data_IF_400596198765
#
_entry.id   IF_400596198765
#
_cell.length_a   1.000
_cell.length_b   1.000
_cell.length_c   1.000
_cell.angle_alpha   90.00
_cell.angle_beta   90.00
_cell.angle_gamma   90.00
#
_symmetry.space_group_name_H-M   'P 1'
#
loop_
_entity.id
_entity.type
_entity.pdbx_description
1 polymer ?
#
# COMPACT_ATOMS: atom_id res chain seq x y z
N UNK A 1 16.31 -16.72 19.66
CA UNK A 1 17.13 -15.72 20.47
C UNK A 1 18.29 -15.88 20.82
N UNK A 2 19.01 -14.41 21.34
CA UNK A 2 20.58 -14.96 21.88
C UNK A 2 20.49 -16.09 22.69
N UNK A 3 21.66 -16.56 23.27
CA UNK A 3 21.79 -17.88 23.69
C UNK A 3 21.96 -17.53 25.25
N UNK A 4 22.17 -16.62 25.57
CA UNK A 4 21.83 -15.89 27.04
C UNK A 4 20.60 -15.52 27.69
N UNK A 5 19.73 -15.04 26.57
CA UNK A 5 17.94 -14.17 26.53
C UNK A 5 17.00 -15.57 26.43
N UNK A 6 17.77 -16.93 25.70
CA UNK A 6 16.87 -18.08 25.62
C UNK A 6 15.88 -18.30 26.82
N UNK A 7 16.48 -18.44 28.45
CA UNK A 7 15.80 -18.11 29.58
C UNK A 7 14.61 -17.08 29.99
N UNK A 8 15.11 -15.71 28.82
CA UNK A 8 13.87 -15.09 29.42
C UNK A 8 12.55 -15.18 28.72
N UNK A 9 11.72 -15.67 29.18
CA UNK A 9 10.07 -15.49 28.77
C UNK A 9 9.86 -14.20 28.69
N UNK A 10 8.79 -14.22 28.23
CA UNK A 10 8.02 -12.31 27.69
C UNK A 10 7.79 -12.25 29.03
N UNK A 11 8.23 -12.69 30.31
CA UNK A 11 8.15 -12.55 31.55
C UNK A 11 8.70 -11.99 32.19
N UNK A 12 10.15 -11.49 31.69
CA UNK A 12 11.21 -10.87 31.89
C UNK A 12 11.41 -9.93 32.74
N UNK A 13 11.95 -9.40 33.76
CA UNK A 13 11.57 -8.34 34.87
C UNK A 13 13.41 -7.65 35.00
N UNK A 14 14.15 -7.65 33.76
CA UNK A 14 15.39 -6.56 33.97
C UNK A 14 14.88 -5.29 32.78
N UNK A 15 16.12 -4.49 32.90
CA UNK A 15 15.96 -3.16 32.61
C UNK A 15 16.68 -3.58 30.83
N UNK A 16 16.88 -2.17 29.92
CA UNK A 16 16.94 -2.35 29.14
C UNK A 16 18.73 -1.92 28.97
N UNK A 17 19.34 -1.40 29.95
CA UNK A 17 20.71 -1.58 30.30
C UNK A 17 21.44 -2.78 30.41
N UNK A 18 20.08 -3.77 31.46
CA UNK A 18 20.87 -5.15 31.12
C UNK A 18 20.38 -6.25 29.92
N UNK A 19 19.44 -5.85 29.67
CA UNK A 19 19.44 -6.34 28.11
C UNK A 19 20.41 -5.98 27.35
N UNK A 20 20.90 -4.92 27.17
CA UNK A 20 22.07 -4.50 25.94
C UNK A 20 23.23 -5.45 26.80
N UNK A 21 23.79 -5.01 28.52
CA UNK A 21 25.37 -6.05 28.78
C UNK A 21 24.86 -7.75 28.06
N UNK A 22 23.48 -7.95 28.64
CA UNK A 22 23.41 -9.53 28.14
C UNK A 22 23.75 -9.75 26.64
N UNK A 23 23.32 -8.77 25.34
CA UNK A 23 23.50 -8.77 23.94
C UNK A 23 24.85 -8.36 23.61
N UNK A 24 25.97 -7.67 24.37
CA UNK A 24 27.04 -7.23 24.27
C UNK A 24 28.18 -8.47 24.09
N UNK A 25 27.92 -9.79 24.39
CA UNK A 25 28.72 -10.58 24.40
C UNK A 25 28.15 -11.87 23.14
N UNK A 26 26.13 -12.14 22.85
CA UNK A 26 25.82 -12.79 22.46
C UNK A 26 26.44 -13.22 21.00
N UNK A 27 25.96 -14.25 20.78
CA UNK A 27 26.31 -14.69 19.21
C UNK A 27 25.32 -14.62 18.22
N UNK A 28 25.52 -13.86 17.02
CA UNK A 28 24.14 -13.84 15.86
C UNK A 28 24.03 -14.80 15.61
N UNK A 29 22.73 -15.52 15.68
CA UNK A 29 22.15 -16.44 15.09
C UNK A 29 22.37 -16.71 13.38
N UNK A 30 22.63 -15.53 12.48
CA UNK A 30 22.75 -15.44 11.34
C UNK A 30 23.48 -14.00 11.43
N UNK A 31 24.33 -13.92 9.78
CA UNK A 31 24.78 -12.79 9.36
C UNK A 31 23.86 -11.86 9.48
N UNK A 32 23.82 -10.53 9.85
CA UNK A 32 22.99 -9.36 9.33
C UNK A 32 22.22 -9.40 8.22
N UNK A 33 21.34 -9.53 7.66
CA UNK A 33 20.38 -9.36 6.30
C UNK A 33 20.62 -10.33 5.36
N UNK A 34 21.26 -11.82 6.11
CA UNK A 34 21.42 -12.91 5.27
C UNK A 34 20.23 -14.05 5.72
N UNK A 35 19.43 -13.78 6.16
CA UNK A 35 18.40 -14.50 6.87
C UNK A 35 16.99 -13.86 7.83
N UNK A 36 15.68 -14.34 7.46
CA UNK A 36 14.78 -14.04 8.21
C UNK A 36 14.70 -14.65 9.62
N UNK A 37 14.55 -14.26 10.45
CA UNK A 37 14.35 -14.56 11.69
C UNK A 37 13.82 -13.56 12.83
N UNK A 38 12.22 -13.81 12.94
CA UNK A 38 11.47 -12.99 13.82
C UNK A 38 12.19 -12.78 15.97
N UNK A 39 11.89 -12.03 15.96
CA UNK A 39 12.46 -11.57 17.17
C UNK A 39 11.99 -10.89 18.22
N UNK A 40 10.73 -10.63 19.30
CA UNK A 40 10.29 -10.31 19.89
C UNK A 40 11.24 -9.20 21.11
N UNK A 41 12.46 -9.62 21.28
CA UNK A 41 13.26 -9.21 22.03
C UNK A 41 14.30 -7.92 20.91
N UNK A 42 14.11 -7.91 20.26
CA UNK A 42 14.33 -7.09 18.87
C UNK A 42 13.93 -5.77 18.71
N UNK A 43 12.28 -6.12 19.00
CA UNK A 43 11.18 -5.33 18.84
C UNK A 43 10.97 -4.20 20.31
N UNK A 44 11.33 -5.15 21.16
CA UNK A 44 11.03 -4.17 22.71
C UNK A 44 12.39 -3.97 22.97
N UNK A 45 13.35 -4.03 22.39
CA UNK A 45 14.75 -3.71 22.51
C UNK A 45 14.68 -1.70 21.92
N UNK A 46 14.23 -1.80 20.63
CA UNK A 46 14.05 -0.84 19.64
C UNK A 46 13.16 0.16 20.02
N UNK A 47 12.09 -0.60 20.67
CA UNK A 47 11.30 0.28 21.05
C UNK A 47 12.15 1.32 22.56
N UNK A 48 12.59 0.25 23.19
CA UNK A 48 12.85 1.27 24.54
C UNK A 48 14.28 1.54 24.24
N UNK A 49 14.96 1.85 23.41
CA UNK A 49 16.33 2.41 23.00
C UNK A 49 15.71 3.86 21.80
N UNK A 50 14.75 3.60 21.40
CA UNK A 50 14.18 4.99 20.65
C UNK A 50 13.41 5.61 21.52
N UNK A 51 12.46 4.88 22.74
CA UNK A 51 11.68 6.04 23.38
C UNK A 51 12.74 7.19 24.60
N UNK A 52 14.17 6.10 24.96
CA UNK A 52 15.49 7.20 25.56
C UNK A 52 15.72 8.38 24.51
N UNK A 53 15.46 8.55 23.09
CA UNK A 53 15.53 9.28 22.72
C UNK A 53 14.07 10.66 22.68
N UNK A 54 13.32 10.15 23.78
CA UNK A 54 12.06 11.10 23.15
C UNK A 54 12.13 11.56 24.53
N UNK A 55 11.60 13.31 24.97
CA UNK A 55 11.11 13.85 26.31
C UNK A 55 10.92 13.73 27.20
N UNK A 56 9.83 12.24 26.92
CA UNK A 56 9.60 11.86 27.30
C UNK A 56 9.96 10.53 28.56
N UNK A 57 11.13 9.91 27.63
CA UNK A 57 11.46 8.36 27.88
C UNK A 57 10.22 6.98 28.26
N UNK A 58 9.60 6.95 27.75
CA UNK A 58 8.74 5.90 27.78
C UNK A 58 7.72 5.91 26.55
N UNK A 59 8.71 4.51 25.79
CA UNK A 59 7.64 3.96 24.32
C UNK A 59 5.85 4.40 24.55
N UNK A 60 5.50 3.52 25.67
CA UNK A 60 4.08 3.28 25.59
C UNK A 60 3.39 5.20 25.64
N UNK A 61 3.76 5.44 26.52
CA UNK A 61 2.86 7.11 26.24
C UNK A 61 3.40 7.89 24.53
N UNK A 62 4.68 7.49 24.59
CA UNK A 62 5.26 7.95 23.37
C UNK A 62 4.14 7.77 21.90
N UNK A 63 3.26 5.99 21.90
CA UNK A 63 2.65 5.54 21.33
C UNK A 63 1.30 6.13 21.26
N UNK A 64 1.19 6.52 22.51
CA UNK A 64 -0.11 7.18 22.82
C UNK A 64 -0.40 7.89 21.99
N UNK A 65 0.32 9.50 22.85
CA UNK A 65 0.31 10.72 22.69
C UNK A 65 0.93 10.75 20.67
N UNK A 66 1.28 9.95 19.96
CA UNK A 66 1.72 10.86 18.84
C UNK A 66 1.05 10.01 17.79
N UNK A 67 0.40 8.46 18.32
CA UNK A 67 -0.07 7.59 17.24
C UNK A 67 -1.78 7.52 17.66
N UNK A 68 -1.60 7.43 19.07
CA UNK A 68 -3.71 6.67 19.06
C UNK A 68 -4.14 7.62 19.25
N UNK A 69 -3.89 8.47 19.79
CA UNK A 69 -4.69 10.22 20.20
C UNK A 69 -5.11 10.58 19.07
N UNK A 70 -3.34 10.14 18.35
CA UNK A 70 -3.50 11.49 16.53
C UNK A 70 -4.69 10.96 15.73
N UNK A 71 -4.86 10.03 15.86
CA UNK A 71 -5.63 8.52 15.09
C UNK A 71 -7.18 8.39 15.50
N UNK A 72 -7.27 8.93 16.85
CA UNK A 72 -8.54 8.78 17.70
C UNK A 72 -8.85 7.42 18.22
N UNK A 73 -7.69 6.55 18.22
CA UNK A 73 -7.84 4.89 18.59
C UNK A 73 -7.81 5.31 20.56
N UNK A 74 -9.06 5.45 20.62
CA UNK A 74 -9.42 6.12 22.39
C UNK A 74 -10.00 4.31 23.35
N UNK A 75 -10.05 2.74 22.28
CA UNK A 75 -9.79 1.75 23.32
C UNK A 75 -8.86 1.02 22.80
N UNK A 76 -7.93 1.67 22.71
CA UNK A 76 -6.35 0.91 22.86
C UNK A 76 -5.19 1.42 23.18
N UNK A 77 -4.64 0.09 23.55
CA UNK A 77 -3.34 0.77 24.64
C UNK A 77 -2.45 -0.55 25.45
N UNK A 78 -1.43 -0.07 26.60
CA UNK A 78 -0.87 -1.00 26.81
C UNK A 78 -1.16 -1.33 28.33
N UNK A 79 -1.87 -0.45 29.51
CA UNK A 79 -2.59 -0.50 30.76
C UNK A 79 -3.03 -1.54 30.87
N UNK A 80 -3.23 -2.37 31.79
CA UNK A 80 -4.78 -3.40 31.86
C UNK A 80 -4.92 -3.44 33.28
N UNK A 81 -5.48 -2.19 33.28
CA UNK A 81 -6.15 -1.11 34.03
C UNK A 81 -7.96 -2.15 34.60
N UNK A 82 -8.26 -2.41 35.61
CA UNK A 82 -9.60 -2.83 36.35
C UNK A 82 -10.71 -3.00 35.38
N UNK A 83 -10.70 -0.71 35.12
CA UNK A 83 -11.76 -0.72 34.03
C UNK A 83 -11.69 -1.29 32.17
N UNK A 84 -10.27 -1.35 31.90
CA UNK A 84 -9.86 -1.96 31.13
C UNK A 84 -10.23 -3.43 30.94
N UNK A 85 -9.76 -4.19 31.74
CA UNK A 85 -9.79 -5.54 31.94
C UNK A 85 -11.25 -6.21 32.05
N UNK A 86 -12.47 -5.07 32.91
CA UNK A 86 -13.78 -5.14 32.62
C UNK A 86 -14.45 -5.44 31.60
N UNK A 87 -13.84 -4.90 30.67
CA UNK A 87 -14.29 -4.92 29.10
C UNK A 87 -13.47 -5.79 28.09
N UNK A 88 -12.38 -6.35 28.41
CA UNK A 88 -11.95 -7.16 27.18
C UNK A 88 -12.57 -8.71 27.28
N UNK A 89 -12.51 -8.87 26.68
CA UNK A 89 -13.12 -10.61 25.76
C UNK A 89 -12.33 -11.36 26.85
N UNK A 90 -12.96 -12.67 27.30
CA UNK A 90 -12.14 -13.40 28.62
C UNK A 90 -11.49 -14.23 27.33
N UNK A 91 -10.46 -14.64 27.26
CA UNK A 91 -9.34 -15.02 26.52
C UNK A 91 -9.49 -17.07 26.73
N UNK A 92 -9.46 -17.57 26.46
CA UNK A 92 -9.41 -19.03 26.06
C UNK A 92 -8.56 -19.85 25.50
N UNK A 93 -7.99 -21.28 26.38
CA UNK A 93 -6.74 -22.03 25.06
C UNK A 93 -8.08 -22.74 24.38
N UNK A 94 -7.45 -23.51 23.79
CA UNK A 94 -8.01 -24.76 22.90
C UNK A 94 -8.75 -25.26 23.91
N UNK A 95 -8.26 -25.71 24.64
CA UNK A 95 -9.08 -26.76 25.95
C UNK A 95 -10.14 -26.35 26.53
N UNK A 96 -10.81 -24.91 26.22
CA UNK A 96 -11.49 -24.43 27.08
C UNK A 96 -11.68 -23.73 27.97
N UNK A 97 -10.40 -24.05 29.05
CA UNK A 97 -10.03 -23.40 30.18
C UNK A 97 -9.67 -21.60 29.59
N UNK A 98 -9.72 -21.09 30.77
CA UNK A 98 -9.68 -19.49 30.78
C UNK A 98 -8.12 -19.28 30.86
N UNK A 99 -7.46 -18.55 30.08
CA UNK A 99 -6.47 -18.00 29.80
C UNK A 99 -6.23 -16.92 30.76
N UNK A 100 -5.17 -17.19 31.61
CA UNK A 100 -4.58 -16.02 32.40
C UNK A 100 -4.34 -14.53 31.78
N UNK A 101 -4.07 -13.35 32.22
CA UNK A 101 -4.38 -12.15 31.76
C UNK A 101 -3.14 -11.89 32.60
N UNK A 102 -2.00 -11.48 31.80
CA UNK A 102 -0.51 -10.87 32.68
C UNK A 102 0.14 -9.96 31.78
N UNK A 103 1.01 -8.77 32.66
CA UNK A 103 1.50 -8.42 32.37
C UNK A 103 3.26 -8.10 31.80
N UNK A 104 3.80 -8.35 30.34
CA UNK A 104 4.81 -8.78 29.85
C UNK A 104 6.08 -7.89 30.19
N UNK A 105 5.38 -6.83 31.15
CA UNK A 105 6.51 -5.88 31.93
C UNK A 105 7.61 -5.04 30.51
N UNK A 106 8.99 -5.65 30.25
CA UNK A 106 9.60 -5.11 29.58
C UNK A 106 9.84 -5.05 27.97
N UNK A 107 8.56 -6.74 27.94
CA UNK A 107 8.35 -7.01 26.64
C UNK A 107 6.91 -6.41 25.59
N UNK A 108 6.12 -5.54 26.73
CA UNK A 108 5.27 -4.71 26.27
C UNK A 108 5.25 -3.79 24.82
N UNK A 109 6.11 -3.39 24.55
CA UNK A 109 6.42 -3.21 22.96
C UNK A 109 5.99 -4.22 21.50
N UNK A 110 6.32 -5.59 22.39
CA UNK A 110 6.93 -6.32 20.97
C UNK A 110 5.31 -7.19 21.31
N UNK A 111 4.32 -7.24 21.91
CA UNK A 111 2.85 -7.80 22.30
C UNK A 111 1.93 -7.43 22.94
N UNK A 112 1.55 -6.96 23.97
CA UNK A 112 0.98 -6.55 25.02
C UNK A 112 -0.60 -5.47 24.76
N UNK A 113 -0.15 -5.18 23.55
CA UNK A 113 -1.72 -3.88 23.17
C UNK A 113 -2.48 -4.65 22.78
N UNK A 114 -3.73 -3.95 23.89
CA UNK A 114 -5.17 -3.97 23.55
C UNK A 114 -5.46 -3.61 22.53
N UNK A 115 -6.82 -3.40 21.69
CA UNK A 115 -7.07 -2.86 20.94
C UNK A 115 -9.12 -3.26 20.10
N UNK A 116 -9.68 -2.69 19.84
CA UNK A 116 -10.56 -3.10 18.92
C UNK A 116 -10.72 -3.16 17.63
N UNK A 117 -11.90 -3.87 16.90
CA UNK A 117 -11.66 -3.94 15.34
C UNK A 117 -11.89 -2.54 14.31
N UNK A 118 -12.40 -1.44 15.51
CA UNK A 118 -13.00 -0.12 14.71
C UNK A 118 -11.66 0.32 14.84
N UNK A 119 -10.88 0.53 16.12
CA UNK A 119 -9.74 1.27 16.10
C UNK A 119 -8.35 0.83 15.46
N UNK A 120 -8.76 -0.72 15.48
CA UNK A 120 -7.40 -1.36 14.08
C UNK A 120 -7.91 -0.90 12.51
N UNK A 121 -9.48 -0.55 12.35
CA UNK A 121 -9.62 -0.12 11.15
C UNK A 121 -9.35 1.33 10.97
N UNK A 122 -9.30 2.19 12.27
CA UNK A 122 -8.31 3.57 11.98
C UNK A 122 -6.86 3.33 11.65
N UNK A 123 -6.10 2.87 12.17
CA UNK A 123 -4.70 2.60 11.92
C UNK A 123 -4.42 1.97 10.32
N UNK A 124 -5.30 1.21 10.20
CA UNK A 124 -5.72 0.40 8.69
C UNK A 124 -5.71 1.80 7.39
N UNK A 125 -6.94 2.88 7.80
CA UNK A 125 -7.26 3.44 7.14
C UNK A 125 -5.93 4.97 6.72
N UNK A 126 -5.14 5.00 8.09
CA UNK A 126 -3.82 5.24 8.46
C UNK A 126 -2.67 4.98 7.43
N UNK A 127 -2.58 3.97 7.19
CA UNK A 127 -1.16 2.98 6.44
C UNK A 127 -1.78 2.89 5.12
N UNK A 128 -3.30 2.85 4.72
CA UNK A 128 -3.40 2.95 3.31
C UNK A 128 -3.75 3.99 2.88
N UNK A 129 -2.90 5.82 3.84
CA UNK A 129 -3.34 7.03 3.07
C UNK A 129 -4.70 7.21 3.20
N UNK A 130 -5.58 6.64 3.56
CA UNK A 130 -7.28 7.25 3.33
C UNK A 130 -7.64 8.02 4.95
N UNK A 131 -6.90 8.06 5.97
CA UNK A 131 -7.02 8.69 7.11
C UNK A 131 -7.40 10.05 6.58
N UNK A 132 -7.96 11.05 7.26
CA UNK A 132 -8.06 12.62 7.32
C UNK A 132 -6.92 12.99 7.90
N UNK A 133 -6.31 12.81 9.04
CA UNK A 133 -5.08 12.76 9.26
C UNK A 133 -3.82 12.22 9.25
N UNK A 134 -3.01 12.62 8.54
CA UNK A 134 -1.65 12.09 8.44
C UNK A 134 -1.00 11.65 9.32
N UNK A 135 -0.40 10.79 10.18
CA UNK A 135 1.05 10.09 10.67
C UNK A 135 1.81 10.04 10.47
N UNK A 136 2.42 9.61 9.04
CA UNK A 136 3.43 9.77 8.24
C UNK A 136 3.38 10.41 6.57
N UNK A 137 4.57 10.49 6.36
CA UNK A 137 4.52 11.30 5.02
C UNK A 137 4.46 10.47 3.70
N UNK A 138 3.80 10.41 2.75
CA UNK A 138 3.73 8.98 1.99
C UNK A 138 4.72 8.67 1.90
N UNK A 139 6.30 8.83 1.49
CA UNK A 139 7.40 8.29 1.11
C UNK A 139 8.03 7.21 2.46
N UNK A 140 7.34 7.70 3.04
CA UNK A 140 7.69 6.96 4.84
C UNK A 140 6.79 5.53 4.52
N UNK A 141 5.00 5.82 4.53
CA UNK A 141 4.55 4.61 4.16
C UNK A 141 4.70 3.85 3.13
N UNK A 142 5.04 4.23 2.18
CA UNK A 142 5.58 3.55 1.16
C UNK A 142 6.76 2.32 1.15
N UNK A 143 7.86 3.17 2.19
CA UNK A 143 8.86 2.51 2.78
C UNK A 143 8.77 1.31 3.28
N UNK A 144 7.52 1.99 4.52
CA UNK A 144 6.95 1.00 5.35
C UNK A 144 6.20 -0.14 5.04
N UNK A 145 5.75 0.04 3.89
CA UNK A 145 4.83 -1.15 3.22
C UNK A 145 5.67 -1.69 2.37
N UNK A 146 6.78 -1.61 1.76
CA UNK A 146 7.39 -2.26 0.81
C UNK A 146 8.31 -3.18 1.55
N UNK A 147 8.23 -4.28 0.76
CA UNK A 147 9.23 -5.46 1.28
C UNK A 147 10.73 -5.79 1.28
N UNK A 148 11.13 -5.70 2.25
CA UNK A 148 12.54 -5.71 1.92
C UNK A 148 12.97 -7.00 1.47
N UNK A 149 12.98 -7.95 2.48
CA UNK A 149 14.03 -9.26 2.19
C UNK A 149 12.90 -10.27 2.00
N UNK A 150 13.64 -11.50 0.60
CA UNK A 150 12.68 -12.67 0.46
C UNK A 150 13.70 -13.64 1.67
N UNK A 151 11.99 -14.38 1.98
CA UNK A 151 12.66 -15.18 3.25
C UNK A 151 12.67 -16.92 2.74
N UNK A 152 13.53 -17.80 3.05
CA UNK A 152 13.84 -19.15 2.96
C UNK A 152 11.91 -19.65 3.40
N UNK A 153 11.83 -21.03 3.20
CA UNK A 153 10.90 -21.56 3.42
C UNK A 153 10.27 -22.01 4.59
N UNK A 154 11.53 -21.90 5.53
CA UNK A 154 11.31 -22.14 6.82
C UNK A 154 10.74 -20.99 7.63
N UNK A 155 10.48 -19.99 7.26
CA UNK A 155 9.99 -18.79 7.76
C UNK A 155 8.87 -18.98 7.40
N UNK A 156 7.73 -18.50 8.22
CA UNK A 156 5.79 -17.96 8.08
C UNK A 156 5.47 -17.35 6.50
N UNK A 157 6.41 -16.43 6.52
CA UNK A 157 6.45 -15.86 4.97
C UNK A 157 7.30 -15.41 3.95
N UNK A 158 6.97 -15.23 2.75
CA UNK A 158 7.60 -15.52 1.99
C UNK A 158 8.61 -14.39 1.72
N UNK A 159 7.98 -12.91 2.52
CA UNK A 159 8.95 -11.51 2.09
C UNK A 159 8.55 -11.21 3.97
N UNK A 160 9.52 -10.03 3.66
CA UNK A 160 9.31 -9.18 5.48
C UNK A 160 10.00 -8.00 4.77
N UNK A 161 9.40 -7.04 5.57
CA UNK A 161 9.88 -5.65 5.66
C UNK A 161 9.82 -5.08 7.26
N UNK A 162 9.59 -3.74 7.37
CA UNK A 162 9.20 -2.80 8.35
C UNK A 162 7.66 -3.34 9.33
N UNK A 163 7.27 -4.00 9.93
CA UNK A 163 7.48 -5.15 10.34
C UNK A 163 6.81 -6.42 9.98
N UNK A 164 6.38 -6.36 8.49
CA UNK A 164 5.59 -6.78 7.99
C UNK A 164 5.84 -8.24 7.41
N UNK A 165 4.92 -9.06 7.57
CA UNK A 165 4.77 -10.56 6.72
C UNK A 165 4.30 -10.57 5.44
N UNK A 166 4.64 -10.71 4.62
CA UNK A 166 4.77 -9.97 3.44
C UNK A 166 4.06 -11.69 2.27
N UNK A 167 2.99 -11.97 2.08
CA UNK A 167 2.81 -12.94 0.82
C UNK A 167 2.27 -12.77 -0.06
N UNK A 168 2.06 -13.10 -1.43
CA UNK A 168 1.25 -13.14 -2.45
C UNK A 168 0.10 -13.76 -2.97
N UNK A 169 -1.29 -13.00 -3.26
CA UNK A 169 -1.84 -13.75 -3.37
C UNK A 169 -2.81 -13.27 -4.59
N UNK A 170 -3.16 -14.10 -5.77
CA UNK A 170 -4.00 -13.69 -6.74
C UNK A 170 -3.22 -12.32 -7.21
N UNK A 171 -2.21 -12.10 -7.49
CA UNK A 171 -1.25 -11.28 -7.82
C UNK A 171 -1.04 -9.66 -7.15
N UNK A 172 -1.77 -9.69 -5.86
CA UNK A 172 -1.28 -8.80 -4.49
C UNK A 172 -0.71 -8.88 -3.62
N UNK A 173 -0.03 -8.46 -3.09
CA UNK A 173 1.13 -8.35 -2.18
C UNK A 173 -0.08 -8.08 -0.78
N UNK A 174 -0.13 -8.92 -0.23
CA UNK A 174 -0.75 -9.05 1.30
C UNK A 174 0.29 -8.58 2.48
N UNK A 175 0.17 -7.25 3.29
CA UNK A 175 1.00 -6.88 3.93
C UNK A 175 -0.16 -7.46 5.14
N UNK A 176 0.44 -8.38 6.42
CA UNK A 176 0.01 -8.93 7.34
C UNK A 176 1.23 -9.04 8.76
N UNK A 177 0.40 -8.99 9.43
CA UNK A 177 0.76 -9.66 11.15
C UNK A 177 0.06 -10.07 11.61
N UNK A 178 0.22 -11.10 12.09
CA UNK A 178 -0.42 -11.94 13.07
C UNK A 178 0.73 -11.30 14.56
N UNK A 179 -0.27 -11.85 15.58
CA UNK A 179 -0.22 -11.94 16.90
C UNK A 179 -0.54 -13.17 17.80
N UNK A 180 0.32 -13.50 18.41
CA UNK A 180 -1.08 -14.83 19.81
C UNK A 180 -0.26 -14.56 21.18
N UNK A 181 -1.01 -14.64 21.66
CA UNK A 181 -0.73 -14.84 23.38
C UNK A 181 -1.74 -15.78 23.99
N UNK A 182 -1.40 -15.99 25.40
CA UNK A 182 -2.45 -16.83 26.02
C UNK A 182 -3.56 -16.56 25.79
N UNK A 183 -4.62 -17.23 25.35
CA UNK A 183 -6.04 -17.02 24.98
C UNK A 183 -6.26 -16.00 23.86
N UNK A 184 -5.49 -15.49 23.19
CA UNK A 184 -6.03 -14.78 22.53
C UNK A 184 -5.11 -14.35 21.10
N UNK A 185 -5.41 -14.34 19.61
CA UNK A 185 -4.83 -14.05 18.35
C UNK A 185 -5.94 -12.94 18.15
N UNK A 186 -4.90 -12.37 17.26
CA UNK A 186 -5.01 -10.75 16.08
C UNK A 186 -4.45 -11.42 14.56
N UNK A 187 -4.87 -10.88 13.99
CA UNK A 187 -4.37 -10.34 12.79
C UNK A 187 -4.90 -9.03 12.44
N UNK A 188 -3.87 -8.54 11.57
CA UNK A 188 -3.97 -6.91 10.99
C UNK A 188 -3.32 -7.34 9.70
N UNK A 189 -4.23 -7.30 8.56
CA UNK A 189 -4.08 -7.30 7.15
C UNK A 189 -4.29 -6.15 6.48
N UNK A 190 -3.32 -6.25 5.57
CA UNK A 190 -3.96 -4.94 4.34
C UNK A 190 -3.64 -5.14 2.92
N UNK A 191 -4.05 -4.96 1.79
CA UNK A 191 -3.39 -4.68 0.62
C UNK A 191 -3.98 -3.52 0.12
N UNK A 192 -2.11 -3.02 -0.24
CA UNK A 192 -2.39 -1.31 -0.17
C UNK A 192 -2.63 -1.06 -1.78
N UNK A 193 -2.37 -1.91 -2.75
CA UNK A 193 -2.94 -1.44 -3.87
C UNK A 193 -4.55 -1.37 -4.13
N UNK A 194 -5.44 -1.92 -3.35
CA UNK A 194 -6.75 -2.21 -3.56
C UNK A 194 -7.46 -0.81 -2.52
N UNK A 195 -6.31 -0.50 -1.62
CA UNK A 195 -6.59 0.23 -0.40
C UNK A 195 -7.84 -0.83 0.57
N UNK A 196 -7.35 -2.02 0.64
CA UNK A 196 -8.63 -3.19 1.20
C UNK A 196 -7.72 -3.50 2.25
N UNK A 197 -8.47 -3.56 3.98
CA UNK A 197 -7.73 -4.18 4.78
C UNK A 197 -8.92 -5.08 5.44
N UNK A 198 -8.37 -6.12 6.02
CA UNK A 198 -9.20 -7.25 7.07
C UNK A 198 -8.56 -7.23 8.14
N UNK A 199 -8.92 -7.42 9.51
CA UNK A 199 -9.25 -7.41 10.23
C UNK A 199 -9.40 -8.18 11.47
N UNK A 200 -8.96 -9.59 12.21
CA UNK A 200 -9.66 -10.31 13.20
C UNK A 200 -9.39 -10.11 14.58
N UNK A 201 -9.83 -10.43 15.37
CA UNK A 201 -9.58 -10.54 16.74
C UNK A 201 -10.23 -11.36 17.67
N UNK A 202 -9.44 -12.24 18.23
CA UNK A 202 -10.19 -13.64 18.37
C UNK A 202 -9.99 -13.97 19.99
N UNK A 203 -10.92 -14.34 20.84
CA UNK A 203 -10.34 -14.87 21.92
C UNK A 203 -10.33 -16.18 21.99
N UNK A 204 -9.38 -16.24 21.30
CA UNK A 204 -9.11 -18.01 21.66
C UNK A 204 -7.68 -17.80 20.32
N UNK A 205 -7.45 -19.42 19.96
CA UNK A 205 -6.38 -19.84 19.23
C UNK A 205 -6.64 -19.67 17.96
N UNK A 206 -6.31 -19.34 17.07
CA UNK A 206 -6.31 -19.44 15.48
C UNK A 206 -6.46 -20.46 14.45
N UNK A 207 -7.54 -21.00 13.87
CA UNK A 207 -7.41 -21.61 13.70
C UNK A 207 -6.24 -22.33 13.08
N UNK A 208 -5.91 -23.88 12.71
CA UNK A 208 -4.94 -24.36 12.15
C UNK A 208 -4.88 -24.47 10.75
N UNK A 209 -6.27 -25.42 10.55
CA UNK A 209 -6.40 -25.90 8.86
C UNK A 209 -6.74 -24.37 7.94
N UNK A 210 -6.81 -23.86 8.41
CA UNK A 210 -7.63 -22.91 7.55
C UNK A 210 -7.04 -21.37 7.55
N UNK A 211 -6.64 -20.62 6.56
CA UNK A 211 -6.55 -19.45 6.87
C UNK A 211 -7.42 -18.49 6.42
N UNK A 212 -8.14 -17.83 7.32
CA UNK A 212 -9.31 -16.99 7.46
C UNK A 212 -8.39 -15.58 6.89
N UNK A 213 -7.60 -15.35 6.85
CA UNK A 213 -7.20 -14.40 5.66
C UNK A 213 -7.20 -14.72 4.24
N UNK A 214 -6.38 -15.27 4.20
CA UNK A 214 -6.47 -16.18 2.54
C UNK A 214 -7.71 -16.13 2.09
N UNK A 215 -8.61 -17.06 2.61
CA UNK A 215 -9.99 -17.24 2.60
C UNK A 215 -10.72 -15.77 2.37
N UNK A 216 -10.67 -14.52 2.85
CA UNK A 216 -11.50 -13.80 2.96
C UNK A 216 -10.96 -13.26 1.82
N UNK A 217 -9.77 -13.12 1.62
CA UNK A 217 -9.16 -12.29 0.38
C UNK A 217 -9.50 -12.97 -1.03
N UNK A 218 -9.46 -14.19 -1.15
CA UNK A 218 -9.96 -15.04 -1.94
C UNK A 218 -11.55 -14.28 -2.88
N UNK A 219 -12.49 -14.20 -2.12
CA UNK A 219 -13.70 -13.68 -2.40
C UNK A 219 -13.43 -12.40 -2.31
N UNK A 220 -13.02 -11.00 -1.94
CA UNK A 220 -12.67 -9.68 -1.74
C UNK A 220 -12.20 -9.41 -2.76
N UNK A 221 -10.62 -9.88 -3.38
CA UNK A 221 -10.38 -9.43 -4.37
C UNK A 221 -10.91 -9.32 -5.75
N UNK A 222 -11.27 -10.53 -5.96
CA UNK A 222 -12.44 -10.39 -7.46
C UNK A 222 -13.24 -9.43 -7.43
N UNK A 223 -14.02 -9.88 -6.33
CA UNK A 223 -15.16 -9.02 -6.09
C UNK A 223 -15.08 -7.44 -6.30
N UNK A 224 -13.74 -7.10 -5.87
CA UNK A 224 -13.33 -5.50 -5.91
C UNK A 224 -12.25 -5.20 -7.42
N UNK A 225 -12.02 -6.04 -8.02
CA UNK A 225 -11.51 -5.92 -9.01
C UNK A 225 -12.64 -6.03 -10.29
N UNK A 226 -13.66 -7.00 -9.96
CA UNK A 226 -14.91 -6.86 -10.74
C UNK A 226 -15.63 -5.42 -10.89
N UNK A 227 -16.05 -4.84 -9.43
CA UNK A 227 -16.41 -3.16 -8.85
C UNK A 227 -15.94 -2.45 -9.51
N UNK A 228 -14.16 -2.47 -9.60
CA UNK A 228 -13.25 -1.20 -10.41
C UNK A 228 -13.76 -1.56 -11.58
N UNK A 229 -13.57 -2.82 -12.21
CA UNK A 229 -14.03 -2.70 -13.83
C UNK A 229 -15.35 -2.32 -14.12
N UNK A 230 -15.94 -2.63 -13.33
CA UNK A 230 -17.95 -2.26 -13.83
C UNK A 230 -18.23 -1.04 -13.35
N UNK A 231 -17.16 -0.29 -12.28
CA UNK A 231 -17.52 1.08 -11.93
C UNK A 231 -17.30 2.26 -12.89
N UNK A 232 -18.49 2.74 -12.91
CA UNK A 232 -18.36 4.04 -14.15
C UNK A 232 -17.26 5.30 -13.87
N UNK A 233 -16.75 5.17 -14.87
CA UNK A 233 -15.65 6.20 -15.28
C UNK A 233 -16.29 7.64 -15.40
N UNK A 234 -17.06 8.17 -13.94
CA UNK A 234 -17.31 9.50 -14.43
C UNK A 234 -15.77 10.43 -14.65
N UNK A 235 -15.82 11.02 -16.13
CA UNK A 235 -15.22 11.99 -16.33
C UNK A 235 -15.60 13.11 -16.60
N UNK A 236 -14.72 14.30 -15.89
CA UNK A 236 -15.07 15.73 -15.68
C UNK A 236 -14.33 16.36 -17.16
N UNK A 237 -15.12 16.75 -17.57
CA UNK A 237 -14.40 17.69 -18.89
C UNK A 237 -13.89 18.95 -18.69
N UNK A 238 -12.96 19.68 -19.67
CA UNK A 238 -12.06 20.85 -19.07
C UNK A 238 -13.06 21.79 -19.51
N UNK A 239 -13.06 22.76 -18.91
CA UNK A 239 -13.37 24.36 -18.34
C UNK A 239 -13.76 24.80 -20.12
N UNK A 240 -12.77 24.54 -20.48
CA UNK A 240 -12.36 25.07 -21.77
C UNK A 240 -11.13 23.86 -22.52
N UNK A 241 -12.00 23.38 -23.66
CA UNK A 241 -11.25 22.81 -24.61
C UNK A 241 -10.40 23.05 -25.17
N UNK A 242 -10.43 24.30 -26.01
CA UNK A 242 -9.83 25.58 -27.41
C UNK A 242 -8.37 24.59 -27.32
N UNK A 243 -7.21 25.29 -25.68
CA UNK A 243 -6.31 25.32 -25.94
C UNK A 243 -5.52 23.51 -26.02
N UNK A 244 -6.16 22.81 -26.09
CA UNK A 244 -5.91 20.95 -25.91
C UNK A 244 -6.29 20.44 -27.52
N UNK A 245 -7.14 21.15 -28.17
CA UNK A 245 -7.66 20.27 -29.28
C UNK A 245 -6.30 20.76 -30.33
N UNK A 246 -6.02 19.64 -31.00
CA UNK A 246 -5.32 19.44 -32.29
C UNK A 246 -4.58 18.53 -32.52
N UNK A 247 -3.24 18.33 -33.67
CA UNK A 247 -2.47 17.46 -33.70
C UNK A 247 -1.36 17.20 -33.01
N UNK A 248 -1.12 16.37 -32.14
CA UNK A 248 0.50 16.46 -31.56
C UNK A 248 1.17 15.70 -32.17
N UNK A 249 2.71 15.39 -32.10
CA UNK A 249 3.46 14.40 -32.19
C UNK A 249 4.52 14.02 -31.17
N UNK A 250 5.04 12.63 -31.19
CA UNK A 250 5.75 12.47 -30.28
C UNK A 250 7.48 11.87 -31.34
N UNK A 251 8.30 12.93 -31.25
CA UNK A 251 9.55 12.42 -31.92
C UNK A 251 9.20 12.18 -33.63
N UNK A 252 8.22 12.72 -34.57
CA UNK A 252 7.82 12.49 -35.39
C UNK A 252 7.74 11.07 -35.90
N UNK A 253 7.46 10.18 -34.60
CA UNK A 253 7.19 8.60 -34.95
C UNK A 253 5.50 8.50 -34.75
N UNK A 254 5.34 8.90 -33.88
CA UNK A 254 3.89 8.61 -33.19
C UNK A 254 2.49 9.89 -33.37
N UNK A 255 1.86 9.76 -33.68
CA UNK A 255 1.09 11.06 -33.72
C UNK A 255 -0.43 10.82 -32.86
N UNK A 256 -0.83 11.85 -32.85
CA UNK A 256 -2.34 12.08 -31.37
C UNK A 256 -3.05 12.91 -32.19
N UNK A 257 -4.64 12.95 -32.38
CA UNK A 257 -5.33 13.83 -32.87
C UNK A 257 -6.50 13.84 -31.40
N UNK A 258 -6.24 15.15 -30.73
CA UNK A 258 -7.01 15.35 -29.81
C UNK A 258 -8.33 16.45 -30.59
N UNK A 259 -9.71 16.01 -29.68
CA UNK A 259 -10.89 16.14 -29.61
C UNK A 259 -12.10 16.10 -28.70
N UNK A 260 -13.07 16.90 -29.13
CA UNK A 260 -13.84 16.84 -27.77
C UNK A 260 -14.88 15.91 -28.05
N UNK A 261 -14.99 14.70 -27.10
CA UNK A 261 -15.97 14.07 -27.21
C UNK A 261 -17.46 14.13 -27.14
N UNK A 262 -18.42 13.25 -27.02
CA UNK A 262 -19.55 13.74 -27.43
C UNK A 262 -20.27 14.20 -26.06
N UNK A 263 -19.43 13.79 -24.43
CA UNK A 263 -20.09 14.38 -23.52
C UNK A 263 -19.30 15.28 -23.44
N UNK A 264 -18.77 16.32 -24.19
CA UNK A 264 -17.55 17.23 -23.98
C UNK A 264 -16.17 17.13 -23.39
N UNK A 265 -15.91 15.68 -22.95
CA UNK A 265 -14.66 15.29 -22.42
C UNK A 265 -13.61 15.08 -23.49
N UNK A 266 -12.51 15.64 -23.51
CA UNK A 266 -11.62 15.17 -24.35
C UNK A 266 -11.14 13.98 -24.99
N UNK A 267 -10.80 13.93 -26.52
CA UNK A 267 -10.75 12.01 -26.65
C UNK A 267 -9.35 12.60 -27.30
N UNK A 268 -8.03 11.52 -27.24
CA UNK A 268 -7.37 11.72 -27.67
C UNK A 268 -7.31 10.46 -28.80
N UNK A 269 -6.84 10.02 -29.93
CA UNK A 269 -6.96 8.96 -30.69
C UNK A 269 -5.23 8.79 -31.34
N UNK A 270 -5.03 8.08 -30.81
CA UNK A 270 -3.53 7.71 -31.66
C UNK A 270 -3.82 6.91 -33.58
N UNK A 271 -2.77 7.80 -34.23
CA UNK A 271 -2.93 7.63 -35.73
C UNK A 271 -1.84 7.56 -36.36
N UNK A 272 -1.30 6.86 -37.57
CA UNK A 272 -0.04 7.11 -38.51
C UNK A 272 -0.42 5.28 -39.13
N UNK A 273 1.02 5.66 -40.09
CA UNK A 273 0.64 4.36 -41.35
C UNK A 273 0.89 3.06 -40.12
N UNK A 274 1.44 3.06 -39.52
CA UNK A 274 1.93 1.63 -38.66
C UNK A 274 1.22 1.33 -37.19
N UNK A 275 0.56 2.31 -37.01
CA UNK A 275 -0.26 2.20 -35.41
C UNK A 275 -1.74 2.21 -36.00
N UNK A 276 -2.25 2.45 -36.80
CA UNK A 276 -3.65 2.14 -37.34
C UNK A 276 -3.76 0.17 -38.08
N UNK A 277 -2.80 0.13 -38.21
CA UNK A 277 -2.89 -1.18 -39.05
C UNK A 277 -2.48 -2.30 -37.50
N UNK A 278 -1.74 -1.92 -36.38
CA UNK A 278 -1.15 -2.40 -35.58
C UNK A 278 -2.45 -3.01 -34.43
N UNK A 279 -2.96 -1.57 -33.98
CA UNK A 279 -3.86 -1.37 -33.07
C UNK A 279 -5.33 -1.11 -33.81
N UNK A 280 -6.23 -1.96 -33.15
CA UNK A 280 -7.65 -1.61 -33.03
C UNK A 280 -8.14 -0.36 -32.59
N UNK A 281 -8.85 0.09 -33.74
CA UNK A 281 -9.34 1.67 -33.15
C UNK A 281 -9.85 1.76 -31.70
N UNK A 282 -10.64 0.96 -30.94
CA UNK A 282 -10.95 1.03 -29.68
C UNK A 282 -10.03 1.06 -28.78
N UNK A 283 -8.99 0.52 -29.03
CA UNK A 283 -7.76 0.23 -28.15
C UNK A 283 -6.69 1.87 -28.19
N UNK A 284 -6.89 2.27 -29.29
CA UNK A 284 -5.72 3.94 -29.90
C UNK A 284 -6.95 5.25 -29.38
N UNK A 285 -8.01 5.08 -28.60
CA UNK A 285 -8.78 6.32 -28.80
C UNK A 285 -8.85 6.26 -27.11
N UNK A 286 -8.68 7.23 -26.61
CA UNK A 286 -8.42 7.63 -25.47
C UNK A 286 -9.28 8.75 -25.12
N UNK A 287 -9.60 8.69 -23.45
CA UNK A 287 -10.16 9.77 -22.94
C UNK A 287 -9.21 10.68 -22.27
N UNK A 288 -9.21 12.07 -22.06
CA UNK A 288 -8.47 12.63 -20.89
C UNK A 288 -9.72 13.28 -20.09
N UNK A 289 -9.55 13.16 -18.74
CA UNK A 289 -9.87 13.70 -17.52
C UNK A 289 -9.47 14.45 -17.05
N UNK A 290 -10.23 15.84 -17.19
CA UNK A 290 -9.75 16.53 -16.28
C UNK A 290 -9.27 16.90 -15.06
N UNK A 291 -8.28 17.19 -14.66
CA UNK A 291 -7.96 16.82 -12.67
C UNK A 291 -7.72 18.85 -12.53
N UNK A 292 -7.34 19.62 -13.09
CA UNK A 292 -6.96 20.78 -12.40
C UNK A 292 -5.83 21.60 -13.61
N UNK A 293 -6.32 22.55 -13.92
CA UNK A 293 -5.10 23.55 -14.49
C UNK A 293 -4.89 22.87 -16.10
N UNK A 294 -3.77 22.89 -16.15
CA UNK A 294 -3.17 22.00 -17.29
C UNK A 294 -3.21 20.60 -17.12
N UNK A 295 -3.47 19.80 -16.02
CA UNK A 295 -3.07 18.00 -15.52
C UNK A 295 -4.44 17.92 -16.30
N UNK A 296 -3.70 16.60 -17.40
CA UNK A 296 -5.16 15.94 -17.68
C UNK A 296 -4.67 14.15 -17.35
N UNK A 297 -5.66 14.01 -16.90
CA UNK A 297 -5.52 12.08 -16.44
C UNK A 297 -5.94 11.53 -17.84
N UNK A 298 -5.32 10.38 -18.21
CA UNK A 298 -5.36 9.32 -18.95
C UNK A 298 -6.80 8.42 -18.52
N UNK A 299 -7.63 8.16 -19.67
CA UNK A 299 -8.64 6.91 -19.28
C UNK A 299 -9.07 6.04 -20.08
N UNK A 300 -8.90 5.23 -20.26
CA UNK A 300 -9.66 4.50 -21.38
C UNK A 300 -10.95 3.74 -21.15
N UNK A 301 -11.88 4.13 -22.00
CA UNK A 301 -13.22 3.84 -21.93
C UNK A 301 -13.88 2.54 -21.16
N UNK A 302 -13.03 1.88 -21.91
CA UNK A 302 -13.30 0.13 -21.65
C UNK A 302 -12.41 -0.55 -21.37
N UNK A 303 -12.83 -2.07 -21.07
CA UNK A 303 -12.12 -3.01 -20.74
C UNK A 303 -10.85 -2.75 -21.85
N UNK A 304 -9.54 -3.19 -21.24
CA UNK A 304 -8.70 -3.10 -22.54
C UNK A 304 -7.60 -4.81 -21.35
N UNK A 305 -7.18 -5.17 -22.93
CA UNK A 305 -5.86 -6.37 -22.24
C UNK A 305 -4.95 -5.43 -21.35
N UNK A 306 -4.23 -5.76 -20.28
CA UNK A 306 -3.35 -5.14 -20.02
C UNK A 306 -1.81 -4.96 -20.51
N UNK A 307 -1.90 -6.13 -21.40
CA UNK A 307 -0.61 -5.84 -22.49
C UNK A 307 -2.00 -6.58 -23.64
N UNK A 308 -1.41 -5.60 -24.60
CA UNK A 308 -2.33 -5.85 -25.78
C UNK A 308 -1.03 -6.73 -26.60
N UNK A 309 -1.41 -7.73 -27.37
CA UNK A 309 -0.11 -8.91 -28.34
C UNK A 309 -0.11 -8.52 -29.43
N UNK A 310 0.28 -8.03 -30.07
CA UNK A 310 0.94 -7.63 -31.60
C UNK A 310 2.04 -8.22 -32.43
N UNK A 311 1.10 -9.51 -33.09
CA UNK A 311 2.64 -10.22 -33.08
C UNK A 311 3.67 -10.82 -32.14
N UNK A 312 4.62 -10.53 -32.15
CA UNK A 312 6.20 -10.28 -31.52
C UNK A 312 6.02 -9.48 -30.66
N UNK A 313 5.59 -8.45 -30.40
CA UNK A 313 5.75 -6.77 -29.56
C UNK A 313 4.86 -7.20 -28.97
N UNK A 314 4.35 -6.47 -27.92
CA UNK A 314 3.52 -6.49 -27.00
C UNK A 314 3.41 -4.60 -26.14
N UNK A 315 2.14 -4.27 -25.97
CA UNK A 315 1.74 -3.11 -25.73
C UNK A 315 1.64 -2.72 -24.03
N UNK A 316 1.77 -2.32 -23.09
CA UNK A 316 1.09 -2.55 -22.08
C UNK A 316 0.13 -0.91 -22.46
N UNK A 317 -1.20 -1.55 -22.14
CA UNK A 317 -2.19 -0.63 -21.53
C UNK A 317 -2.31 0.10 -19.84
N UNK A 318 -2.06 -0.92 -19.63
CA UNK A 318 -2.07 -0.66 -18.21
C UNK A 318 -1.36 0.29 -17.78
N UNK A 319 -0.03 0.61 -18.09
CA UNK A 319 0.92 1.17 -17.95
C UNK A 319 0.68 2.83 -18.17
N UNK A 320 -0.72 3.33 -19.48
CA UNK A 320 -0.66 4.44 -19.75
C UNK A 320 -1.96 4.58 -19.15
N UNK A 321 -3.15 4.12 -18.66
CA UNK A 321 -4.02 4.30 -18.14
C UNK A 321 -3.70 4.61 -16.51
N UNK A 322 -4.26 5.92 -16.01
CA UNK A 322 -4.47 7.22 -15.23
C UNK A 322 -2.56 7.69 -15.16
N UNK A 323 -2.19 7.75 -16.02
CA UNK A 323 -1.11 8.60 -16.37
C UNK A 323 -1.47 9.96 -16.33
N UNK A 324 -0.33 10.51 -16.01
CA UNK A 324 -0.63 12.30 -15.79
C UNK A 324 -0.24 12.96 -17.17
N UNK A 325 -1.02 13.62 -18.55
CA UNK A 325 -0.35 14.44 -19.28
C UNK A 325 -0.47 16.13 -18.55
N UNK A 326 0.68 16.65 -18.48
CA UNK A 326 1.00 18.08 -18.30
C UNK A 326 1.07 18.72 -19.72
N UNK A 327 0.27 19.90 -19.70
CA UNK A 327 -0.05 20.74 -21.24
C UNK A 327 1.07 21.43 -20.81
N UNK A 328 1.83 22.02 -22.00
CA UNK A 328 2.74 23.26 -21.62
C UNK A 328 2.06 24.90 -21.60
N UNK A 329 2.26 25.83 -20.70
CA UNK A 329 1.33 26.98 -20.76
C UNK A 329 1.24 27.86 -22.09
N UNK A 330 -0.14 28.31 -22.34
CA UNK A 330 -0.32 28.47 -23.20
C UNK A 330 0.34 29.54 -24.09
N UNK A 331 0.21 29.57 -25.59
CA UNK A 331 1.23 30.70 -25.81
C UNK A 331 0.23 31.75 -26.90
N UNK A 332 0.91 32.79 -27.42
CA UNK A 332 -0.10 33.98 -27.44
C UNK A 332 -1.76 33.52 -28.33
N UNK A 333 -1.81 32.60 -28.53
CA UNK A 333 -2.93 32.38 -29.82
C UNK A 333 -3.74 31.55 -28.64
N UNK A 334 -3.24 31.73 -27.06
CA UNK A 334 -4.03 30.58 -25.95
C UNK A 334 -3.92 29.02 -26.51
N UNK A 335 -3.30 28.44 -27.04
CA UNK A 335 -3.00 27.23 -27.22
C UNK A 335 -1.96 26.70 -26.65
N UNK A 336 -1.77 25.62 -26.30
CA UNK A 336 -0.88 24.28 -26.02
C UNK A 336 -0.10 24.35 -26.89
N UNK A 337 1.15 24.48 -26.54
CA UNK A 337 2.09 24.15 -27.73
C UNK A 337 2.98 22.81 -27.68
N UNK A 338 2.86 22.07 -26.37
CA UNK A 338 2.59 20.73 -26.62
C UNK A 338 2.72 20.32 -24.85
N UNK A 339 3.17 19.10 -24.57
CA UNK A 339 2.23 18.20 -23.15
C UNK A 339 3.89 17.43 -22.96
N UNK A 340 3.72 16.60 -21.49
CA UNK A 340 4.93 15.89 -21.48
C UNK A 340 3.76 14.86 -20.49
N UNK A 341 4.14 13.28 -20.42
CA UNK A 341 3.86 12.40 -19.86
C UNK A 341 4.57 11.60 -18.92
N UNK A 342 5.15 12.38 -17.70
CA UNK A 342 6.54 12.24 -17.20
C UNK A 342 6.04 10.82 -16.49
N UNK A 343 5.31 9.91 -16.39
CA UNK A 343 4.82 8.59 -16.23
C UNK A 343 5.25 6.77 -17.27
N UNK A 344 5.11 7.93 -18.56
CA UNK A 344 5.70 7.10 -19.49
C UNK A 344 7.16 7.58 -20.09
N UNK A 345 7.44 8.50 -19.07
CA UNK A 345 8.80 8.52 -19.64
C UNK A 345 8.96 9.62 -20.82
N UNK A 346 7.83 9.69 -21.08
CA UNK A 346 7.40 10.85 -22.78
C UNK A 346 7.45 12.20 -22.71
N UNK A 347 8.23 13.27 -23.32
CA UNK A 347 7.88 14.69 -22.80
C UNK A 347 8.32 15.19 -24.17
N UNK A 348 7.75 16.43 -24.12
CA UNK A 348 7.83 17.43 -25.60
C UNK A 348 6.66 16.48 -26.54
N UNK A 349 5.78 15.87 -26.35
CA UNK A 349 4.78 15.92 -27.40
C UNK A 349 4.37 17.15 -27.90
N UNK A 350 4.97 17.18 -29.40
CA UNK A 350 4.85 18.83 -29.75
C UNK A 350 3.52 18.84 -30.51
N UNK A 351 3.08 20.33 -29.98
CA UNK A 351 1.59 20.54 -31.52
C UNK A 351 2.27 20.76 -32.62
N UNK A 352 1.22 20.16 -34.07
CA UNK A 352 1.67 20.48 -35.16
C UNK A 352 0.60 21.05 -35.80
N UNK A 353 1.26 22.17 -36.58
CA UNK A 353 0.36 23.26 -37.39
C UNK A 353 -0.07 22.60 -38.52
N UNK A 354 -0.41 21.41 -38.86
CA UNK A 354 -1.25 20.50 -40.32
C UNK A 354 -0.88 19.25 -39.65
N UNK A 355 -1.66 18.25 -40.80
CA UNK A 355 -1.82 16.92 -40.60
C UNK A 355 -0.30 16.19 -41.22
N UNK A 356 0.10 15.38 -40.79
CA UNK A 356 1.01 14.94 -41.29
C UNK A 356 0.44 14.11 -42.37
N UNK A 357 1.25 14.57 -43.64
CA UNK A 357 0.60 13.45 -44.62
C UNK A 357 1.88 12.13 -44.44
N UNK A 358 1.44 11.17 -44.81
CA UNK A 358 2.05 9.92 -45.25
C UNK A 358 2.23 9.30 -46.27
N UNK A 359 3.46 9.17 -46.88
CA UNK A 359 3.59 8.50 -48.27
C UNK A 359 4.31 7.47 -48.23
N UNK A 360 3.43 6.21 -48.58
CA UNK A 360 3.67 4.87 -48.45
C UNK A 360 5.01 4.75 -49.85
N UNK A 361 6.08 4.33 -48.71
CA UNK A 361 7.12 3.77 -49.59
C UNK A 361 7.43 1.83 -49.93
#
# INVERSE_FOLDING_TARGET
>A
LPRRLRSTNLLWKGSTQEAIRLLRDDVLVADPGTRCHYSNLAFSLLAHVLAEQTSEGDYQRWVSDNILDRIGMEDTGFDLTPPIVSQMAVGFYSSGQVAPLYDLGWYRPSGQMYSTAADMAKLAMGLLGTFHRRILEADTLKTMLTPLFKCSSDYFANKTGTPWEVNEQLGYDIVRKDGDLDGYSATFSIVPKLRLSFIVLMSGTRPQEEDIVSQTYRLLIPAMEKAFREAEKRLNPTPNPTPYIGLYTYANLTFYEIKVGRDGVLEMQQFGPHIQDLIPEIYRTIRLHYLEERILQVVFDREFPCILRLGSASVSLETQDRQLFNFHPYNAQGLSPAFDAPGLNTYNVQRLYHKPAFYNS
#
